data_IF_653436746796
#
_entry.id   IF_653436746796
#
_cell.length_a   1.000
_cell.length_b   1.000
_cell.length_c   1.000
_cell.angle_alpha   90.00
_cell.angle_beta   90.00
_cell.angle_gamma   90.00
#
_symmetry.space_group_name_H-M   'P 1'
#
loop_
_entity.id
_entity.type
_entity.pdbx_description
1 polymer ?
#
# COMPACT_ATOMS: atom_id res chain seq x y z
N UNK A 1 12.49 -14.71 -11.62
CA UNK A 1 11.57 -14.63 -10.56
C UNK A 1 10.91 -16.00 -9.78
N UNK A 2 11.65 -16.32 -8.41
CA UNK A 2 11.03 -16.45 -7.23
C UNK A 2 9.74 -16.56 -7.02
N UNK A 3 8.42 -18.27 -6.62
CA UNK A 3 7.50 -17.61 -6.73
C UNK A 3 6.90 -17.09 -5.00
N UNK A 4 8.17 -17.54 -4.02
CA UNK A 4 7.76 -17.00 -2.80
C UNK A 4 8.83 -15.05 -2.92
N UNK A 5 8.16 -14.28 -2.20
CA UNK A 5 8.50 -13.23 -2.07
C UNK A 5 9.13 -12.88 -0.95
N UNK A 6 10.85 -12.62 -0.65
CA UNK A 6 11.31 -12.61 0.46
C UNK A 6 12.12 -11.17 0.78
N UNK A 7 11.26 -10.71 1.91
CA UNK A 7 12.10 -9.29 2.49
C UNK A 7 12.94 -9.00 2.60
N UNK A 8 14.36 -7.83 2.51
CA UNK A 8 15.10 -7.81 2.44
C UNK A 8 15.23 -6.91 3.62
N UNK A 9 16.33 -7.95 4.58
CA UNK A 9 17.01 -7.08 5.85
C UNK A 9 17.03 -5.32 5.68
N UNK A 10 16.94 -4.04 6.45
CA UNK A 10 17.08 -2.90 5.98
C UNK A 10 18.36 -2.14 6.04
N UNK A 11 19.38 -2.99 6.70
CA UNK A 11 20.92 -2.30 6.44
C UNK A 11 20.94 -2.72 5.23
N UNK A 12 20.68 -3.88 4.42
CA UNK A 12 21.12 -4.89 3.03
C UNK A 12 20.54 -3.73 2.11
N UNK A 13 18.95 -2.87 2.37
CA UNK A 13 18.26 -2.25 1.37
C UNK A 13 18.68 -1.00 1.36
N UNK A 14 19.08 -0.28 2.34
CA UNK A 14 19.77 1.03 2.07
C UNK A 14 21.03 1.30 2.19
N UNK A 15 21.75 -0.09 2.08
CA UNK A 15 23.13 -0.46 1.58
C UNK A 15 23.26 -0.04 -0.15
N UNK A 16 22.07 -0.88 -0.20
CA UNK A 16 22.15 -0.73 -1.96
C UNK A 16 21.62 0.33 -2.25
N UNK A 17 20.60 1.02 -1.83
CA UNK A 17 20.66 2.46 -2.07
C UNK A 17 21.53 3.40 -2.54
N UNK A 18 22.38 3.14 -1.34
CA UNK A 18 23.32 4.25 -1.20
C UNK A 18 24.64 3.95 -2.26
N UNK A 19 25.07 3.03 -2.41
CA UNK A 19 25.95 2.40 -3.22
C UNK A 19 25.58 2.30 -4.51
N UNK A 20 24.09 1.94 -5.13
CA UNK A 20 23.87 2.54 -6.38
C UNK A 20 23.80 3.95 -6.59
N UNK A 21 23.23 4.56 -5.75
CA UNK A 21 23.03 6.25 -5.82
C UNK A 21 24.12 6.72 -6.18
N UNK A 22 25.67 6.06 -5.44
CA UNK A 22 27.04 6.58 -4.99
C UNK A 22 27.20 6.24 -6.51
N UNK A 23 27.26 5.25 -6.97
CA UNK A 23 28.18 4.85 -8.03
C UNK A 23 27.77 5.36 -9.83
N UNK A 24 26.37 5.52 -9.36
CA UNK A 24 25.47 5.87 -10.84
C UNK A 24 24.24 7.03 -11.08
N UNK A 25 23.80 7.20 -9.48
CA UNK A 25 23.30 8.23 -9.32
C UNK A 25 21.81 7.33 -9.27
N UNK A 26 21.55 5.98 -9.67
CA UNK A 26 20.46 5.86 -10.16
C UNK A 26 19.81 5.07 -8.43
N UNK A 27 18.37 4.78 -7.60
CA UNK A 27 17.74 4.02 -7.06
C UNK A 27 17.04 3.47 -7.79
N UNK A 28 17.05 1.90 -7.38
CA UNK A 28 16.77 0.35 -7.89
C UNK A 28 16.73 0.57 -9.17
N UNK A 29 17.41 1.04 -10.31
CA UNK A 29 17.12 0.82 -11.57
C UNK A 29 16.91 2.24 -12.05
N UNK A 30 16.02 3.19 -11.20
CA UNK A 30 15.13 4.24 -11.81
C UNK A 30 16.44 5.61 -11.93
N UNK A 31 16.42 5.97 -13.33
CA UNK A 31 17.53 6.75 -13.76
C UNK A 31 17.11 8.45 -13.42
N UNK A 32 15.86 8.22 -13.33
CA UNK A 32 15.29 9.78 -13.53
C UNK A 32 14.26 10.16 -12.32
N UNK A 33 15.06 10.78 -11.16
CA UNK A 33 14.66 11.32 -10.16
C UNK A 33 13.81 12.25 -10.20
N UNK A 34 12.38 12.21 -9.98
CA UNK A 34 11.25 13.04 -9.09
C UNK A 34 12.32 14.48 -7.88
N UNK A 35 12.58 15.15 -8.18
CA UNK A 35 12.70 16.62 -7.32
C UNK A 35 11.88 17.48 -6.97
N UNK A 36 11.33 17.54 -5.74
CA UNK A 36 10.15 18.67 -5.45
C UNK A 36 10.40 19.88 -5.89
N UNK A 37 9.60 20.32 -6.44
CA UNK A 37 9.08 21.45 -7.39
C UNK A 37 8.45 22.73 -6.91
N UNK A 38 7.99 22.61 -5.30
CA UNK A 38 7.48 23.44 -3.83
C UNK A 38 6.00 23.54 -4.22
N UNK A 39 5.40 22.45 -5.47
CA UNK A 39 3.87 22.66 -5.42
C UNK A 39 3.56 21.68 -4.34
N UNK A 40 2.37 21.67 -3.43
CA UNK A 40 2.06 20.68 -2.95
C UNK A 40 0.37 20.52 -3.17
N UNK A 41 -0.58 19.36 -2.80
CA UNK A 41 -1.89 19.47 -2.69
C UNK A 41 -2.50 18.84 -1.09
N UNK A 42 -3.34 19.41 -0.13
CA UNK A 42 -3.56 18.86 1.07
C UNK A 42 -4.39 17.48 0.73
N UNK A 43 -4.01 16.62 2.07
CA UNK A 43 -4.87 15.47 2.05
C UNK A 43 -4.79 15.28 3.35
N UNK A 44 -6.04 15.02 3.86
CA UNK A 44 -5.96 14.23 5.39
C UNK A 44 -5.36 15.12 6.33
N UNK A 45 -5.06 16.45 6.42
CA UNK A 45 -4.67 17.30 7.17
C UNK A 45 -3.07 16.87 6.89
N UNK A 46 -2.56 16.44 5.97
CA UNK A 46 -0.82 15.80 5.80
C UNK A 46 -1.17 16.47 4.35
N UNK A 47 0.05 16.33 3.44
CA UNK A 47 0.22 17.34 1.52
C UNK A 47 0.92 16.24 1.75
N UNK A 48 0.56 16.19 -0.23
CA UNK A 48 1.43 15.52 -1.03
C UNK A 48 2.33 16.53 -2.50
N UNK A 49 3.56 15.93 -2.80
CA UNK A 49 3.77 17.25 -3.67
C UNK A 49 3.51 16.55 -5.05
N UNK A 50 3.12 15.65 -5.14
CA UNK A 50 2.31 14.93 -6.80
C UNK A 50 0.94 14.32 -6.16
N UNK A 51 -0.03 13.93 -7.16
CA UNK A 51 -1.06 13.20 -7.28
C UNK A 51 -1.14 12.12 -7.33
N UNK A 52 0.09 11.38 -7.70
CA UNK A 52 0.10 9.87 -8.12
C UNK A 52 0.92 9.21 -6.93
N UNK A 53 1.03 8.04 -7.49
CA UNK A 53 1.45 6.71 -6.74
C UNK A 53 0.54 5.29 -6.68
N UNK A 54 1.47 4.28 -6.46
CA UNK A 54 0.86 3.24 -6.39
C UNK A 54 -0.51 3.16 -5.52
N UNK A 55 -1.41 2.16 -5.92
CA UNK A 55 -2.83 1.45 -5.34
C UNK A 55 -2.03 0.08 -4.99
N UNK A 56 -3.00 -0.10 -3.62
CA UNK A 56 -2.81 -1.67 -3.24
C UNK A 56 -2.67 -2.78 -3.83
N UNK A 57 -1.42 -2.90 -4.05
CA UNK A 57 -1.04 -4.25 -5.48
C UNK A 57 0.49 -4.78 -5.02
N UNK A 58 0.53 -5.58 -6.16
CA UNK A 58 2.38 -6.06 -6.32
C UNK A 58 3.11 -4.66 -5.89
N UNK A 59 3.31 -3.81 -6.86
CA UNK A 59 3.90 -2.56 -6.37
C UNK A 59 4.07 -1.90 -5.49
N UNK A 60 3.39 -2.25 -4.31
CA UNK A 60 3.03 -1.41 -3.24
C UNK A 60 3.28 -2.48 -1.69
N UNK A 61 3.78 -3.63 -2.27
CA UNK A 61 3.66 -4.62 -0.89
C UNK A 61 5.55 -5.01 -0.45
N UNK A 62 6.39 -4.83 -1.23
CA UNK A 62 7.78 -4.52 -0.61
C UNK A 62 8.28 -3.21 -0.53
N UNK A 63 9.67 -3.12 0.26
CA UNK A 63 9.77 -1.48 0.46
C UNK A 63 10.25 -1.11 -1.05
N UNK A 64 11.36 -2.13 -1.37
CA UNK A 64 12.21 -1.55 -2.77
C UNK A 64 11.46 -1.40 -3.90
N UNK A 65 9.99 -1.43 -4.01
CA UNK A 65 8.95 -1.18 -4.69
C UNK A 65 9.26 0.13 -4.09
N UNK A 66 8.31 0.27 -2.88
CA UNK A 66 7.66 1.43 -2.90
C UNK A 66 9.10 2.68 -2.94
N UNK A 67 9.96 2.54 -2.68
CA UNK A 67 10.99 3.19 -2.68
C UNK A 67 11.31 3.98 -4.42
N UNK A 68 11.51 2.80 -4.97
CA UNK A 68 11.74 2.60 -6.45
C UNK A 68 10.60 3.83 -6.69
N UNK A 69 9.12 3.32 -6.65
CA UNK A 69 7.68 4.31 -6.84
C UNK A 69 8.35 6.07 -6.45
N UNK A 70 9.05 5.78 -5.19
CA UNK A 70 8.75 7.48 -4.65
C UNK A 70 10.27 8.42 -4.95
N UNK A 71 10.93 7.59 -5.72
CA UNK A 71 12.61 8.04 -6.69
C UNK A 71 11.66 8.67 -7.83
N UNK A 72 10.58 7.51 -8.12
CA UNK A 72 9.77 7.78 -9.82
C UNK A 72 8.81 8.99 -9.69
N UNK A 73 8.56 9.67 -8.23
CA UNK A 73 8.15 10.55 -8.06
C UNK A 73 6.15 10.44 -8.05
N UNK A 74 6.07 9.32 -7.01
CA UNK A 74 4.76 8.94 -6.23
C UNK A 74 4.84 9.58 -5.12
N UNK A 75 3.88 10.04 -4.34
CA UNK A 75 3.82 10.53 -2.99
C UNK A 75 2.63 9.94 -2.67
N UNK A 76 1.68 9.89 -2.83
CA UNK A 76 0.15 8.83 -2.30
C UNK A 76 0.85 7.42 -2.25
N UNK A 77 0.74 6.52 -1.49
CA UNK A 77 0.99 5.44 -1.00
C UNK A 77 -0.05 4.16 -0.84
N UNK A 78 -0.78 3.83 -1.19
CA UNK A 78 -2.10 2.65 -1.02
C UNK A 78 -1.28 1.22 -0.64
N UNK A 79 -0.48 1.08 0.28
CA UNK A 79 0.10 -0.15 0.84
C UNK A 79 -0.80 -1.62 0.89
N UNK A 80 0.12 -2.74 0.17
CA UNK A 80 -0.54 -4.12 -0.09
C UNK A 80 -1.50 -4.10 1.27
N UNK A 81 -2.62 -4.35 0.79
CA UNK A 81 -3.69 -4.94 1.40
C UNK A 81 -3.39 -6.00 2.54
N UNK A 82 -3.28 -5.74 3.61
CA UNK A 82 -3.43 -7.27 4.92
C UNK A 82 -4.68 -7.71 5.10
N UNK A 83 -5.01 -8.93 5.52
CA UNK A 83 -6.20 -9.74 5.92
C UNK A 83 -5.52 -10.79 6.87
N UNK A 84 -6.81 -11.24 7.31
CA UNK A 84 -6.74 -12.65 8.46
C UNK A 84 -5.78 -13.53 8.32
N UNK A 85 -5.89 -13.86 6.84
CA UNK A 85 -5.63 -15.43 6.10
C UNK A 85 -4.00 -14.37 5.08
N UNK A 86 -2.98 -15.10 5.95
CA UNK A 86 -1.68 -14.14 5.21
C UNK A 86 -0.77 -15.58 4.78
N UNK A 87 0.57 -15.01 4.48
CA UNK A 87 1.49 -15.49 4.63
C UNK A 87 1.33 -17.32 3.35
N UNK A 88 2.01 -18.24 4.03
CA UNK A 88 1.87 -19.46 3.60
C UNK A 88 0.88 -20.01 2.91
N UNK A 89 -0.50 -19.96 4.41
CA UNK A 89 -1.56 -20.54 4.23
C UNK A 89 -2.17 -19.35 2.50
N UNK A 90 -2.54 -18.17 2.93
CA UNK A 90 -3.08 -17.62 1.77
C UNK A 90 -1.93 -18.15 0.31
N UNK A 91 -0.82 -17.88 -0.09
CA UNK A 91 0.15 -18.72 -0.76
C UNK A 91 -0.05 -19.97 -1.52
N UNK A 92 -0.30 -20.28 -0.87
CA UNK A 92 -0.92 -21.72 -1.15
C UNK A 92 -2.74 -21.90 -1.84
N UNK A 93 -3.33 -21.23 -1.81
CA UNK A 93 -4.93 -20.69 -2.13
C UNK A 93 -4.18 -19.82 -3.56
N UNK A 94 -3.74 -19.35 -3.90
CA UNK A 94 -3.28 -18.20 -5.30
C UNK A 94 -3.09 -18.96 -5.83
N UNK A 95 -3.88 -19.55 -7.18
CA UNK A 95 -3.51 -20.01 -8.37
C UNK A 95 -1.98 -19.66 -9.76
N UNK A 96 -1.89 -19.97 -10.20
CA UNK A 96 0.01 -19.88 -10.04
C UNK A 96 -0.40 -20.23 -12.01
N UNK A 97 0.10 -19.58 -12.92
CA UNK A 97 0.18 -17.75 -12.92
C UNK A 97 -0.81 -16.93 -12.28
N UNK A 98 -0.74 -16.41 -11.36
CA UNK A 98 -1.50 -15.44 -10.82
C UNK A 98 -1.76 -13.80 -11.48
N UNK A 99 -0.44 -13.30 -12.35
CA UNK A 99 -0.78 -12.28 -13.45
C UNK A 99 -0.09 -12.70 -14.21
N UNK A 100 -0.44 -12.54 -15.49
CA UNK A 100 -0.04 -12.38 -16.56
C UNK A 100 -0.18 -10.88 -17.79
N UNK A 101 0.60 -10.43 -17.97
CA UNK A 101 0.56 -8.75 -18.31
C UNK A 101 0.72 -8.52 -19.44
N UNK A 102 0.68 -9.72 -20.13
CA UNK A 102 1.18 -9.70 -21.90
C UNK A 102 -0.10 -9.32 -22.86
N UNK A 103 -1.07 -9.03 -22.09
CA UNK A 103 -2.47 -8.57 -23.05
C UNK A 103 -2.65 -7.39 -22.12
N UNK A 104 -4.31 -7.59 -21.83
CA UNK A 104 -5.16 -6.87 -21.28
C UNK A 104 -5.07 -7.25 -19.72
N UNK A 105 -4.25 -7.73 -19.10
CA UNK A 105 -3.69 -8.21 -18.14
C UNK A 105 -4.53 -8.89 -17.15
N UNK A 106 -4.19 -10.08 -16.95
CA UNK A 106 -4.63 -11.31 -15.96
C UNK A 106 -4.59 -10.91 -14.74
N UNK A 107 -4.96 -10.76 -13.73
CA UNK A 107 -4.78 -10.67 -12.03
C UNK A 107 -6.03 -11.39 -11.57
N UNK A 108 -4.92 -12.90 -10.81
CA UNK A 108 -6.08 -13.14 -9.90
C UNK A 108 -5.31 -12.30 -8.59
N UNK A 109 -7.33 -11.52 -7.69
CA UNK A 109 -6.93 -10.68 -6.79
C UNK A 109 -6.97 -10.79 -5.61
N UNK A 110 -5.73 -11.16 -5.02
CA UNK A 110 -5.36 -11.91 -3.64
C UNK A 110 -5.24 -10.52 -2.66
N UNK A 111 -4.89 -10.71 -1.45
CA UNK A 111 -4.28 -9.62 -0.71
C UNK A 111 -2.74 -10.26 -0.69
N UNK A 112 -2.19 -9.46 0.43
CA UNK A 112 -0.85 -9.56 0.47
C UNK A 112 -0.31 -10.72 0.46
N UNK A 113 0.75 -11.70 -0.19
CA UNK A 113 1.79 -12.65 0.14
C UNK A 113 2.43 -12.98 1.32
N UNK A 114 2.92 -12.08 2.06
CA UNK A 114 3.66 -11.69 3.03
C UNK A 114 2.75 -11.94 4.55
N UNK A 115 3.15 -12.30 5.64
CA UNK A 115 2.44 -12.10 6.53
C UNK A 115 2.44 -10.72 6.87
N UNK A 116 1.19 -10.49 8.03
CA UNK A 116 0.87 -9.55 8.46
C UNK A 116 1.84 -8.57 8.58
N UNK A 117 3.14 -9.13 9.92
CA UNK A 117 4.04 -8.83 10.31
C UNK A 117 4.93 -8.38 9.02
N UNK A 118 5.09 -9.19 8.27
CA UNK A 118 6.32 -9.03 7.37
C UNK A 118 5.54 -7.33 6.52
N UNK A 119 4.70 -7.84 5.87
CA UNK A 119 4.13 -6.23 5.65
C UNK A 119 4.39 -5.21 5.94
N UNK A 120 3.70 -5.13 7.09
CA UNK A 120 3.92 -3.81 8.76
C UNK A 120 5.68 -3.58 8.21
N UNK A 121 6.59 -4.72 8.75
CA UNK A 121 7.96 -4.13 8.41
C UNK A 121 8.29 -3.41 7.37
N UNK A 122 8.14 -4.10 5.82
CA UNK A 122 8.32 -3.38 4.34
C UNK A 122 7.88 -1.91 4.92
N UNK A 123 6.34 -1.73 4.94
CA UNK A 123 6.01 -0.24 4.63
C UNK A 123 6.83 0.38 6.22
N UNK A 124 6.73 0.19 7.36
CA UNK A 124 7.99 0.76 8.26
C UNK A 124 9.08 1.12 7.62
N UNK A 125 9.91 0.00 7.17
CA UNK A 125 11.25 0.34 6.33
C UNK A 125 10.95 1.43 5.33
N UNK A 126 10.29 1.48 3.92
CA UNK A 126 9.69 2.03 3.30
C UNK A 126 9.73 3.55 3.99
N UNK A 127 8.89 3.75 4.67
CA UNK A 127 8.67 5.14 5.68
C UNK A 127 9.95 5.48 5.92
N UNK A 128 10.50 4.80 6.46
CA UNK A 128 12.15 5.29 7.22
C UNK A 128 12.77 6.21 5.98
N UNK A 129 13.03 5.05 4.77
CA UNK A 129 13.73 5.06 3.84
C UNK A 129 13.57 6.51 2.99
N UNK A 130 11.96 6.62 2.62
CA UNK A 130 11.60 7.82 2.08
C UNK A 130 11.97 9.00 2.93
N UNK A 131 11.50 9.14 4.26
CA UNK A 131 12.22 9.98 4.71
C UNK A 131 13.76 10.91 5.06
N UNK A 132 14.61 9.76 4.97
CA UNK A 132 16.09 10.04 4.64
C UNK A 132 16.14 10.31 3.33
N UNK A 133 15.87 9.49 2.27
CA UNK A 133 16.10 9.83 1.00
C UNK A 133 16.01 11.56 -0.18
N UNK A 134 14.67 11.85 1.33
CA UNK A 134 14.12 13.12 0.43
C UNK A 134 14.93 14.55 1.12
N UNK A 135 15.72 13.99 1.99
CA UNK A 135 16.64 14.63 2.29
C UNK A 135 17.49 14.60 2.11
N UNK A 136 18.43 13.68 2.00
CA UNK A 136 20.00 13.38 1.50
C UNK A 136 20.34 13.83 0.14
N UNK A 137 19.30 13.54 -0.69
CA UNK A 137 19.18 13.11 -2.08
C UNK A 137 18.00 14.40 -2.44
N UNK A 138 17.65 15.59 -1.87
CA UNK A 138 16.70 16.30 -2.40
C UNK A 138 15.56 15.64 -3.00
N UNK A 139 15.18 14.87 -2.97
CA UNK A 139 14.21 14.18 -3.79
C UNK A 139 12.85 15.08 -3.58
N UNK A 140 12.54 15.39 -2.54
CA UNK A 140 11.34 16.54 -1.87
C UNK A 140 11.24 16.63 -0.89
N UNK A 141 10.07 17.18 -0.55
CA UNK A 141 9.88 17.29 1.72
C UNK A 141 9.77 15.94 2.05
N UNK A 142 9.96 15.69 3.08
CA UNK A 142 9.74 14.41 4.14
C UNK A 142 8.40 14.78 4.19
N UNK A 143 7.84 15.11 4.57
CA UNK A 143 6.06 15.00 4.85
C UNK A 143 5.49 15.98 3.50
N UNK A 144 6.07 15.35 2.35
CA UNK A 144 5.25 15.79 0.94
C UNK A 144 5.00 14.28 0.33
N UNK A 145 4.78 13.39 1.12
CA UNK A 145 4.48 12.33 1.33
C UNK A 145 2.96 11.79 2.19
N UNK A 146 2.28 10.51 1.72
CA UNK A 146 1.81 9.92 2.53
C UNK A 146 0.99 8.80 2.24
N UNK A 147 1.41 7.51 3.25
CA UNK A 147 0.77 6.33 3.15
C UNK A 147 -0.54 6.15 3.68
N UNK A 148 -1.29 5.14 2.74
CA UNK A 148 -2.44 4.92 3.23
C UNK A 148 -2.58 3.44 3.26
N UNK A 149 -2.79 2.68 4.27
CA UNK A 149 -2.55 1.20 5.32
C UNK A 149 -4.14 0.77 3.81
N UNK A 150 -4.02 -0.41 4.32
CA UNK A 150 -5.36 -1.21 3.30
C UNK A 150 -5.58 -2.51 4.12
N UNK A 151 -6.49 -2.59 4.37
CA UNK A 151 -6.74 -3.64 5.45
C UNK A 151 -8.56 -4.09 4.50
N UNK A 152 -8.42 -5.72 4.73
CA UNK A 152 -9.82 -6.24 4.33
C UNK A 152 -9.93 -7.46 5.04
N UNK A 153 -11.25 -7.79 5.79
CA UNK A 153 -11.83 -8.72 6.03
C UNK A 153 -12.96 -8.49 6.60
N UNK A 154 -13.86 -9.07 7.40
CA UNK A 154 -14.81 -8.97 8.26
C UNK A 154 -14.84 -8.09 9.75
N UNK A 155 -15.50 -7.12 10.15
CA UNK A 155 -15.34 -6.37 11.46
C UNK A 155 -14.40 -7.26 12.57
N UNK A 156 -14.91 -8.59 12.73
CA UNK A 156 -14.65 -9.47 13.81
C UNK A 156 -13.05 -10.01 13.58
N UNK A 157 -12.52 -9.92 12.33
CA UNK A 157 -11.28 -10.17 12.04
C UNK A 157 -10.54 -8.72 11.81
N UNK A 158 -11.01 -7.59 11.40
CA UNK A 158 -10.16 -6.09 11.71
C UNK A 158 -10.07 -5.86 13.14
N UNK A 159 -10.87 -6.37 13.99
CA UNK A 159 -11.09 -5.87 16.01
C UNK A 159 -9.81 -7.23 16.01
N UNK A 160 -9.74 -8.43 15.58
CA UNK A 160 -9.02 -9.50 15.67
C UNK A 160 -7.51 -9.02 16.02
N UNK A 161 -6.49 -9.25 17.13
CA UNK A 161 -5.33 -9.04 17.22
C UNK A 161 -4.30 -8.91 16.72
N UNK A 162 -4.47 -9.87 15.37
CA UNK A 162 -3.34 -9.86 14.26
C UNK A 162 -3.57 -8.38 13.61
N UNK A 163 -4.84 -8.34 13.29
CA UNK A 163 -4.77 -7.12 11.93
C UNK A 163 -5.11 -5.61 12.85
N UNK A 164 -6.00 -5.74 14.20
CA UNK A 164 -5.85 -4.44 14.90
C UNK A 164 -4.62 -4.18 15.76
N UNK A 165 -3.69 -4.86 15.80
CA UNK A 165 -1.76 -4.48 15.75
C UNK A 165 -0.98 -4.28 15.64
N UNK A 166 -1.51 -4.30 13.44
CA UNK A 166 -1.17 -3.50 12.49
C UNK A 166 -1.30 -2.19 12.47
N UNK A 167 -2.77 -1.90 12.31
CA UNK A 167 -3.32 -0.73 12.22
C UNK A 167 -2.78 0.06 13.30
N UNK A 168 -2.42 -0.45 14.56
CA UNK A 168 -2.17 0.37 15.72
C UNK A 168 -1.05 0.68 15.60
N UNK A 169 0.02 -0.33 15.32
CA UNK A 169 1.53 0.01 14.78
C UNK A 169 1.79 0.64 13.23
N UNK A 170 1.13 0.58 12.16
CA UNK A 170 0.84 1.60 11.90
C UNK A 170 0.83 3.11 11.72
N UNK A 171 -0.39 3.25 12.65
CA UNK A 171 -0.69 4.69 13.54
C UNK A 171 0.79 4.86 14.50
N UNK A 172 1.30 4.24 15.18
CA UNK A 172 2.54 4.52 16.08
C UNK A 172 3.37 3.61 15.57
N UNK A 173 4.44 3.60 15.04
CA UNK A 173 5.49 2.47 15.23
C UNK A 173 6.54 2.34 15.74
N UNK A 174 6.71 3.03 16.59
CA UNK A 174 8.03 3.99 17.72
C UNK A 174 7.63 3.14 18.69
N UNK A 175 7.16 1.80 19.18
CA UNK A 175 7.56 0.71 19.35
C UNK A 175 7.91 -0.36 18.96
N UNK A 176 8.01 -0.41 17.93
CA UNK A 176 8.23 -1.74 16.80
C UNK A 176 9.66 -1.78 16.76
N UNK A 177 10.22 -3.25 16.27
CA UNK A 177 11.36 -3.37 16.69
C UNK A 177 12.08 -3.10 15.01
N UNK A 178 10.98 -3.19 13.80
CA UNK A 178 11.96 -2.52 12.47
C UNK A 178 11.54 -0.98 12.57
N UNK A 179 11.22 -0.41 13.42
CA UNK A 179 11.34 1.20 13.66
C UNK A 179 12.35 1.48 14.08
N UNK A 180 12.78 0.98 15.38
CA UNK A 180 14.30 1.00 15.85
C UNK A 180 15.61 0.34 15.21
N UNK A 181 15.05 -0.70 14.35
CA UNK A 181 16.04 -0.98 13.46
C UNK A 181 16.72 0.07 12.62
N UNK A 182 15.45 0.61 11.63
CA UNK A 182 15.65 1.62 10.72
C UNK A 182 16.56 2.79 11.22
N UNK A 183 15.76 3.32 12.52
CA UNK A 183 16.23 4.07 12.78
C UNK A 183 17.85 4.13 13.21
N UNK A 184 18.84 3.22 14.05
CA UNK A 184 20.25 2.80 14.12
C UNK A 184 20.59 2.29 12.67
N UNK A 185 19.93 1.82 11.63
CA UNK A 185 20.48 1.49 10.67
C UNK A 185 20.94 3.21 9.78
N UNK A 186 19.89 3.79 9.62
CA UNK A 186 19.96 5.28 9.25
C UNK A 186 21.19 5.75 9.86
N UNK A 187 20.89 5.83 11.25
CA UNK A 187 22.34 6.94 11.68
C UNK A 187 23.28 6.32 12.06
N UNK A 188 24.02 5.24 11.58
CA UNK A 188 25.03 4.60 11.33
C UNK A 188 25.45 4.66 9.65
N UNK A 189 24.38 5.01 8.67
CA UNK A 189 24.75 5.65 7.46
C UNK A 189 25.20 6.55 7.06
N UNK A 190 24.24 7.80 7.84
CA UNK A 190 24.52 8.86 7.55
C UNK A 190 24.46 9.62 8.86
N UNK A 191 25.31 10.16 9.43
CA UNK A 191 25.48 9.89 10.70
C UNK A 191 25.75 12.14 10.87
N UNK A 192 25.87 12.11 9.86
CA UNK A 192 25.70 13.68 9.97
C UNK A 192 23.99 14.33 9.38
N UNK A 193 23.22 13.57 9.56
CA UNK A 193 22.06 13.60 9.00
C UNK A 193 20.97 13.15 11.10
N UNK A 194 21.28 12.40 12.02
CA UNK A 194 21.55 11.80 13.48
C UNK A 194 20.46 12.83 13.88
N UNK A 195 19.81 14.22 13.94
CA UNK A 195 19.30 14.82 14.75
C UNK A 195 17.97 14.84 13.85
N UNK A 196 17.97 14.65 12.61
CA UNK A 196 16.65 14.36 11.55
C UNK A 196 16.12 12.99 11.83
N UNK A 197 17.08 12.18 11.48
CA UNK A 197 16.52 10.65 12.14
C UNK A 197 16.38 10.68 13.34
N UNK A 198 16.58 10.89 14.19
CA UNK A 198 15.82 10.83 15.71
C UNK A 198 14.74 11.67 15.57
N UNK A 199 14.45 12.98 14.78
CA UNK A 199 12.41 13.60 14.77
C UNK A 199 12.03 12.58 13.68
N UNK A 200 12.23 11.71 12.71
CA UNK A 200 11.52 11.20 11.98
C UNK A 200 10.09 10.60 12.92
N UNK A 201 9.00 11.36 12.48
CA UNK A 201 7.99 10.49 12.92
C UNK A 201 7.75 9.34 13.14
N UNK A 202 7.12 8.35 13.69
CA UNK A 202 6.70 7.20 14.03
C UNK A 202 5.26 6.71 13.51
N UNK A 203 4.46 8.06 13.20
CA UNK A 203 3.10 8.15 12.52
C UNK A 203 3.42 7.62 10.50
N UNK A 204 3.08 6.66 10.77
CA UNK A 204 3.12 5.63 9.35
C UNK A 204 2.11 5.96 8.63
N UNK A 205 1.12 6.02 9.31
CA UNK A 205 0.17 6.24 8.08
C UNK A 205 -1.76 6.50 9.17
N UNK A 206 -2.11 7.99 8.97
CA UNK A 206 -3.12 8.10 9.25
C UNK A 206 -4.42 8.05 8.63
N UNK A 207 -4.45 7.39 7.01
CA UNK A 207 -5.73 7.28 7.16
C UNK A 207 -5.71 5.51 6.36
N UNK A 208 -7.00 4.85 6.04
CA UNK A 208 -7.06 3.24 6.04
C UNK A 208 -8.02 3.80 5.00
N UNK A 209 -7.65 2.71 3.94
CA UNK A 209 -8.43 2.11 2.59
C UNK A 209 -9.03 0.53 3.04
N UNK A 210 -10.35 0.60 3.59
CA UNK A 210 -11.00 -0.82 3.67
C UNK A 210 -11.47 -1.59 2.12
N UNK A 211 -10.87 -2.44 1.79
CA UNK A 211 -10.94 -3.23 0.53
C UNK A 211 -11.79 -4.08 0.71
N UNK A 212 -13.04 -4.10 0.06
CA UNK A 212 -14.07 -4.75 0.03
C UNK A 212 -13.58 -5.94 -0.58
N UNK A 213 -14.59 -7.22 0.74
CA UNK A 213 -14.43 -8.34 -0.19
C UNK A 213 -15.37 -8.96 -0.95
N UNK A 214 -15.62 -9.24 -2.17
CA UNK A 214 -16.13 -10.06 -2.93
C UNK A 214 -18.14 -10.55 -1.72
N UNK A 215 -19.17 -10.29 -2.01
CA UNK A 215 -20.36 -10.43 -1.72
C UNK A 215 -20.60 -10.10 0.54
N UNK A 216 -19.60 -9.10 0.23
CA UNK A 216 -19.03 -8.15 1.91
C UNK A 216 -21.01 -7.72 2.16
N UNK A 217 -21.77 -8.07 3.08
CA UNK A 217 -22.80 -7.04 2.95
C UNK A 217 -22.72 -5.43 3.39
N UNK A 218 -23.60 -4.47 2.76
CA UNK A 218 -23.15 -3.39 3.23
C UNK A 218 -23.19 -2.72 4.58
N UNK A 219 -24.16 -3.85 5.30
CA UNK A 219 -23.95 -3.48 6.94
C UNK A 219 -22.96 -3.72 7.26
N UNK A 220 -22.10 -4.32 6.64
CA UNK A 220 -20.83 -4.70 7.11
C UNK A 220 -19.73 -4.16 6.75
N UNK A 221 -19.22 -3.24 5.67
CA UNK A 221 -18.96 -2.54 5.20
C UNK A 221 -18.99 -0.54 5.78
N UNK A 222 -20.13 -1.16 6.67
CA UNK A 222 -21.10 0.29 7.28
C UNK A 222 -20.20 0.38 8.83
N UNK A 223 -20.42 -0.85 9.23
CA UNK A 223 -19.79 -0.72 10.48
C UNK A 223 -18.54 -1.09 10.45
N UNK A 224 -17.50 -1.49 9.51
CA UNK A 224 -16.46 -1.55 9.48
C UNK A 224 -15.68 0.02 9.44
N UNK A 225 -16.73 0.76 8.63
CA UNK A 225 -15.88 2.18 7.77
C UNK A 225 -16.03 3.18 9.43
N UNK A 226 -17.80 2.13 10.03
CA UNK A 226 -17.67 3.05 11.28
C UNK A 226 -16.78 3.00 12.19
N UNK A 227 -16.03 1.54 12.86
CA UNK A 227 -15.19 1.29 13.23
C UNK A 227 -13.97 2.27 12.87
N UNK A 228 -13.45 1.41 11.91
CA UNK A 228 -11.98 2.77 11.31
C UNK A 228 -11.82 4.38 11.46
N UNK A 229 -13.45 4.94 11.51
CA UNK A 229 -13.80 6.60 11.86
C UNK A 229 -13.48 6.89 13.49
N UNK A 230 -14.34 6.34 13.87
CA UNK A 230 -14.98 6.50 15.35
C UNK A 230 -13.99 6.07 16.20
N UNK A 231 -13.44 4.58 16.45
CA UNK A 231 -12.91 4.05 17.55
C UNK A 231 -11.67 3.57 17.36
N UNK A 232 -11.10 4.11 15.61
CA UNK A 232 -9.51 4.18 15.05
C UNK A 232 -9.08 5.82 14.59
N UNK A 233 -9.87 6.85 14.35
CA UNK A 233 -10.06 8.11 14.12
C UNK A 233 -8.85 8.08 13.07
N UNK A 234 -9.02 7.03 12.10
CA UNK A 234 -8.18 6.95 10.62
C UNK A 234 -9.36 7.66 9.55
N UNK A 235 -8.67 8.70 9.21
CA UNK A 235 -9.07 8.78 7.11
C UNK A 235 -9.34 7.64 6.24
N UNK A 236 -10.86 7.45 6.28
CA UNK A 236 -11.45 5.98 5.69
C UNK A 236 -11.67 6.14 4.16
N UNK A 237 -11.03 5.46 3.57
CA UNK A 237 -11.43 5.32 2.54
C UNK A 237 -12.28 3.78 2.00
N UNK A 238 -13.53 3.67 1.47
CA UNK A 238 -14.11 2.68 1.15
C UNK A 238 -13.95 2.01 -0.81
N UNK A 239 -13.16 0.52 -0.70
CA UNK A 239 -12.67 0.54 -2.08
C UNK A 239 -13.55 -0.62 -2.94
N UNK A 240 -14.41 0.56 -3.30
CA UNK A 240 -15.63 -0.78 -3.81
C UNK A 240 -15.48 -1.25 -4.89
N UNK A 241 -15.95 -3.12 -5.13
CA UNK A 241 -15.78 -3.22 -6.89
C UNK A 241 -16.23 -3.32 -7.70
N UNK A 242 -16.01 -3.38 -8.67
CA UNK A 242 -16.58 -2.91 -9.96
C UNK A 242 -17.51 -3.16 -10.74
N UNK A 243 -17.66 -4.31 -9.97
CA UNK A 243 -19.05 -5.20 -9.94
C UNK A 243 -20.27 -3.71 -9.79
N UNK A 244 -20.27 -2.76 -9.04
CA UNK A 244 -20.89 -1.60 -9.06
C UNK A 244 -21.40 -0.99 -9.92
N UNK A 245 -20.86 -0.93 -11.05
CA UNK A 245 -21.09 -0.36 -12.67
C UNK A 245 -22.14 -1.22 -13.08
N UNK A 246 -22.81 -2.72 -12.69
CA UNK A 246 -23.80 -3.13 -13.26
C UNK A 246 -23.03 -4.16 -14.48
N UNK A 247 -23.62 -5.44 -14.46
CA UNK A 247 -23.33 -6.15 -15.96
C UNK A 247 -23.45 -5.99 -16.96
N UNK A 248 -24.63 -5.36 -17.17
CA UNK A 248 -24.88 -5.06 -18.80
C UNK A 248 -24.10 -3.59 -19.48
N UNK A 249 -23.76 -2.94 -18.31
CA UNK A 249 -22.89 -1.86 -18.62
C UNK A 249 -21.41 -2.48 -18.92
N UNK A 250 -20.69 -3.44 -18.24
CA UNK A 250 -19.51 -3.37 -18.19
C UNK A 250 -19.41 -4.20 -19.35
N UNK A 251 -20.31 -5.31 -19.56
CA UNK A 251 -20.59 -6.16 -21.05
C UNK A 251 -20.64 -5.27 -22.03
N UNK A 252 -21.41 -4.60 -22.17
CA UNK A 252 -21.01 -3.55 -23.24
C UNK A 252 -19.78 -2.61 -23.54
N UNK A 253 -19.24 -2.15 -22.42
CA UNK A 253 -17.87 -1.61 -22.51
C UNK A 253 -16.67 -2.22 -23.06
N UNK A 254 -17.09 -3.49 -22.50
CA UNK A 254 -15.80 -4.42 -23.27
C UNK A 254 -16.28 -5.10 -24.78
N UNK A 255 -17.73 -5.17 -24.68
CA UNK A 255 -17.80 -5.87 -26.47
C UNK A 255 -17.84 -4.45 -27.32
N UNK A 256 -17.87 -3.01 -27.17
CA UNK A 256 -17.77 -1.80 -27.68
C UNK A 256 -16.09 -1.88 -27.72
N UNK A 257 -15.14 -2.23 -27.02
CA UNK A 257 -13.36 -2.24 -27.24
C UNK A 257 -12.93 -3.57 -28.43
N UNK A 258 -14.31 -4.62 -28.39
CA UNK A 258 -13.71 -5.15 -29.14
C UNK A 258 -13.08 -6.89 -28.03
N UNK A 259 -13.59 -6.50 -27.12
CA UNK A 259 -13.20 -7.88 -25.97
C UNK A 259 -14.55 -8.56 -25.85
N UNK A 260 -14.79 -9.04 -26.80
CA UNK A 260 -16.46 -10.14 -26.61
C UNK A 260 -15.75 -11.80 -26.24
N UNK A 261 -14.68 -11.93 -26.72
CA UNK A 261 -14.10 -13.11 -25.70
C UNK A 261 -13.90 -13.27 -24.64
N UNK A 262 -13.93 -12.19 -23.88
CA UNK A 262 -13.75 -12.34 -22.10
C UNK A 262 -15.34 -12.89 -21.54
N UNK A 263 -15.32 -13.52 -20.97
CA UNK A 263 -16.35 -14.07 -20.56
C UNK A 263 -16.65 -14.44 -18.82
N UNK A 264 -17.31 -13.86 -18.34
CA UNK A 264 -18.02 -13.77 -17.24
C UNK A 264 -19.56 -13.77 -16.77
N UNK A 265 -19.51 -14.11 -15.36
CA UNK A 265 -21.35 -13.49 -15.24
C UNK A 265 -21.97 -12.75 -14.55
N UNK A 266 -23.35 -12.77 -14.35
CA UNK A 266 -23.37 -12.04 -13.21
C UNK A 266 -24.00 -11.77 -11.95
N UNK A 267 -23.18 -13.00 -11.65
CA UNK A 267 -23.18 -13.77 -10.30
C UNK A 267 -22.72 -12.86 -9.02
N UNK A 268 -21.22 -12.21 -9.45
CA UNK A 268 -20.88 -11.38 -8.28
C UNK A 268 -20.99 -9.86 -8.78
N UNK A 269 -21.79 -9.54 -9.70
CA UNK A 269 -22.69 -8.40 -9.77
C UNK A 269 -23.88 -8.16 -8.78
N UNK A 270 -24.77 -9.29 -8.91
CA UNK A 270 -25.46 -9.24 -7.99
C UNK A 270 -25.34 -9.87 -6.43
N UNK A 271 -24.26 -9.83 -6.23
CA UNK A 271 -23.77 -10.39 -4.92
C UNK A 271 -23.01 -9.27 -4.00
N UNK A 272 -22.34 -8.62 -4.86
CA UNK A 272 -21.62 -7.11 -4.42
C UNK A 272 -22.40 -6.02 -3.49
N UNK A 273 -21.90 -5.24 -3.42
CA UNK A 273 -22.43 -3.83 -3.15
C UNK A 273 -23.20 -3.46 -4.04
N UNK A 274 -24.66 -3.16 -4.06
CA UNK A 274 -25.34 -2.26 -5.10
C UNK A 274 -24.98 -0.60 -5.12
N UNK A 275 -25.01 0.05 -6.24
CA UNK A 275 -25.18 1.45 -5.82
C UNK A 275 -26.24 2.22 -5.28
N UNK A 276 -27.74 1.30 -4.95
CA UNK A 276 -28.24 2.27 -4.17
C UNK A 276 -28.17 1.97 -2.74
N UNK A 277 -27.22 1.20 -2.01
CA UNK A 277 -26.96 1.06 -0.94
C UNK A 277 -25.56 1.45 -0.73
N UNK A 278 -24.83 1.59 -1.85
CA UNK A 278 -23.36 2.30 -1.11
C UNK A 278 -23.37 3.54 -1.22
N UNK A 279 -24.29 4.65 -2.04
CA UNK A 279 -24.68 6.31 -2.18
C UNK A 279 -25.30 6.69 -0.59
N UNK A 280 -25.83 5.56 0.32
CA UNK A 280 -26.54 6.53 1.56
C UNK A 280 -25.57 6.13 3.15
N UNK A 281 -24.29 5.01 2.28
CA UNK A 281 -23.60 4.76 3.47
C UNK A 281 -21.84 5.79 3.82
#
# INVERSE_FOLDING_TARGET
MSEKMYPIPFDSLMNWVTSEYAQCGDVFGVHKHYHGSGKSLPIFGERIETPFGPAAGPNSQLAQNIIAAYAAGARFFEVKTVQKMDGAELAACVPRPCILAADEGYNQEWSTELTVQQAQDEYIKAWCALKVMSKVYGFGDPDGFVFNMSVGYDLDGIKGRKINTYINSMMDAGKTAQFKECKKVLTELFPEEKDFIASISPNVSRSVTLSTLHGCPPQEIERIASYLLKEKHLHTFVKCNPTILGYKTARSILDSMGYDYIVFDEHHFNEDLQWEDAVPM
#
